data_IF_287491318867
#
_entry.id   IF_287491318867
#
_cell.length_a   1.000
_cell.length_b   1.000
_cell.length_c   1.000
_cell.angle_alpha   90.00
_cell.angle_beta   90.00
_cell.angle_gamma   90.00
#
_symmetry.space_group_name_H-M   'P 1'
#
loop_
_entity.id
_entity.type
_entity.pdbx_description
1 polymer ?
#
# COMPACT_ATOMS: atom_id res chain seq x y z
N UNK A 1 9.48 -4.19 -0.20
CA UNK A 1 8.44 -5.12 0.40
C UNK A 1 7.83 -4.12 1.59
N UNK A 2 6.32 -4.05 1.29
CA UNK A 2 5.81 -3.37 2.41
C UNK A 2 5.40 -4.32 3.33
N UNK A 3 6.01 -4.33 4.90
CA UNK A 3 5.69 -5.18 6.08
C UNK A 3 4.24 -4.27 6.73
N UNK A 4 3.45 -5.41 7.03
CA UNK A 4 2.09 -5.01 7.42
C UNK A 4 2.62 -4.23 8.84
N UNK A 5 2.01 -2.54 8.93
CA UNK A 5 2.41 -1.73 9.80
C UNK A 5 3.43 -0.62 9.86
N UNK A 6 3.77 -1.00 8.38
CA UNK A 6 5.36 0.18 7.74
C UNK A 6 3.62 1.55 7.25
N UNK A 7 4.05 2.47 7.51
CA UNK A 7 3.67 3.77 7.15
C UNK A 7 4.20 3.79 5.68
N UNK A 8 3.61 4.15 4.81
CA UNK A 8 3.65 4.08 2.86
C UNK A 8 3.71 5.65 2.55
N UNK A 9 3.84 6.35 1.59
CA UNK A 9 3.68 7.39 1.04
C UNK A 9 3.09 6.96 -0.33
N UNK A 10 2.85 5.37 -0.69
CA UNK A 10 2.12 5.34 -1.54
C UNK A 10 0.73 5.03 -1.21
N UNK A 11 -0.41 5.97 -1.72
CA UNK A 11 -1.98 5.93 -1.91
C UNK A 11 -1.99 4.52 -2.24
N UNK A 12 -1.83 3.81 -3.14
CA UNK A 12 -2.28 3.22 -4.11
C UNK A 12 -1.51 1.67 -4.03
N UNK A 13 -1.40 1.17 -3.14
CA UNK A 13 -0.61 -0.19 -2.91
C UNK A 13 -1.41 -0.91 -3.87
N UNK A 14 0.17 -1.45 -4.69
CA UNK A 14 -0.06 -2.87 -5.58
C UNK A 14 -0.49 -3.79 -4.15
N UNK A 15 -1.82 -4.52 -4.46
CA UNK A 15 -1.89 -5.70 -3.82
C UNK A 15 -1.44 -7.24 -4.21
N UNK A 16 -0.93 -8.52 -3.90
CA UNK A 16 -0.83 -9.81 -4.80
C UNK A 16 -1.04 -10.59 -3.73
N UNK A 17 -1.42 -11.54 -4.11
CA UNK A 17 -1.65 -12.96 -3.71
C UNK A 17 -2.05 -14.16 -4.40
N UNK A 18 -2.22 -15.18 -3.80
CA UNK A 18 -2.43 -16.36 -4.25
C UNK A 18 -4.33 -16.67 -3.86
N UNK A 19 -4.96 -17.75 -4.94
CA UNK A 19 -6.47 -17.99 -4.23
C UNK A 19 -6.54 -19.27 -5.38
N UNK A 20 -7.73 -19.88 -5.21
CA UNK A 20 -8.03 -20.71 -5.99
C UNK A 20 -8.04 -20.13 -7.28
N UNK A 21 -7.69 -20.80 -8.47
CA UNK A 21 -7.79 -20.73 -10.47
C UNK A 21 -9.70 -19.87 -10.37
N UNK A 22 -9.71 -18.94 -10.72
CA UNK A 22 -10.64 -18.68 -11.37
C UNK A 22 -11.98 -18.26 -10.08
N UNK A 23 -11.30 -17.96 -9.06
CA UNK A 23 -11.81 -17.06 -8.07
C UNK A 23 -11.97 -15.74 -8.33
N UNK A 24 -13.23 -15.00 -7.41
CA UNK A 24 -13.11 -13.71 -7.56
C UNK A 24 -12.87 -13.07 -6.14
N UNK A 25 -11.47 -12.01 -6.27
CA UNK A 25 -11.34 -12.11 -5.18
C UNK A 25 -12.17 -10.23 -4.68
N UNK A 26 -12.48 -10.46 -3.43
CA UNK A 26 -12.94 -9.25 -3.07
C UNK A 26 -11.96 -8.26 -2.14
N UNK A 27 -11.39 -6.97 -2.81
CA UNK A 27 -10.71 -6.82 -1.73
C UNK A 27 -11.59 -5.85 -0.64
N UNK A 28 -11.83 -5.25 0.40
CA UNK A 28 -12.19 -4.80 1.75
C UNK A 28 -11.38 -3.73 2.16
N UNK A 29 -11.97 -2.44 2.45
CA UNK A 29 -11.15 -1.74 3.10
C UNK A 29 -11.50 -1.13 4.33
N UNK A 30 -12.04 -1.39 5.87
CA UNK A 30 -12.75 -1.00 6.92
C UNK A 30 -13.70 -1.44 6.91
N UNK A 31 -14.11 -2.84 5.96
CA UNK A 31 -15.74 -3.70 5.75
C UNK A 31 -16.15 -3.37 4.18
N UNK A 32 -15.67 -2.17 4.07
CA UNK A 32 -16.41 -1.33 2.80
C UNK A 32 -15.64 -2.08 1.30
N UNK A 33 -16.24 -3.02 0.32
CA UNK A 33 -15.79 -3.34 -0.65
C UNK A 33 -15.30 -2.06 -1.94
N UNK A 34 -13.65 -2.37 -1.90
CA UNK A 34 -12.93 -0.98 -3.10
C UNK A 34 -12.59 -1.02 -4.27
N UNK A 35 -13.01 -2.62 -4.24
CA UNK A 35 -13.12 -3.69 -5.80
C UNK A 35 -12.71 -5.09 -6.14
N UNK A 36 -12.52 -5.82 -6.52
CA UNK A 36 -11.95 -6.57 -6.91
C UNK A 36 -10.90 -7.36 -8.14
N UNK A 37 -10.27 -8.14 -7.86
CA UNK A 37 -9.68 -8.96 -8.94
C UNK A 37 -9.99 -10.42 -9.33
N UNK A 38 -9.62 -11.11 -10.10
CA UNK A 38 -10.02 -12.42 -10.54
C UNK A 38 -8.35 -13.01 -10.38
N UNK A 39 -8.81 -14.16 -9.80
CA UNK A 39 -7.04 -15.03 -9.77
C UNK A 39 -7.24 -15.47 -10.88
N UNK A 40 -6.16 -15.35 -11.22
CA UNK A 40 -5.74 -16.22 -12.89
C UNK A 40 -5.93 -17.64 -12.79
N UNK A 41 -5.31 -18.83 -13.73
CA UNK A 41 -4.71 -19.85 -14.22
C UNK A 41 -4.29 -20.74 -13.14
N UNK A 42 -2.69 -19.32 -12.43
CA UNK A 42 -1.85 -20.35 -12.04
C UNK A 42 -2.63 -20.07 -10.27
N UNK A 43 -3.76 -19.73 -10.28
CA UNK A 43 -3.93 -18.52 -8.55
C UNK A 43 -3.27 -17.48 -8.50
N UNK A 44 -2.93 -17.02 -9.19
CA UNK A 44 -2.09 -15.42 -8.69
C UNK A 44 -2.84 -14.64 -9.03
N UNK A 45 -3.15 -13.60 -7.98
CA UNK A 45 -3.72 -12.31 -8.39
C UNK A 45 -3.20 -10.79 -7.88
N UNK A 46 -3.32 -9.76 -8.87
CA UNK A 46 -3.34 -8.53 -7.88
C UNK A 46 -4.30 -7.32 -8.25
N UNK A 47 -4.23 -6.85 -7.33
CA UNK A 47 -5.25 -5.97 -6.60
C UNK A 47 -4.15 -4.17 -6.92
N UNK A 48 -4.73 -3.32 -7.67
CA UNK A 48 -4.15 -1.90 -7.17
C UNK A 48 -5.87 -1.02 -6.92
N UNK A 49 -5.98 -0.67 -5.87
CA UNK A 49 -7.02 0.97 -5.59
C UNK A 49 -7.21 1.52 -6.59
N UNK A 50 -8.75 1.28 -7.73
CA UNK A 50 -8.54 2.79 -8.07
C UNK A 50 -8.77 4.09 -7.50
N UNK A 51 -9.35 4.16 -6.70
CA UNK A 51 -9.29 5.40 -5.71
C UNK A 51 -7.95 5.23 -4.79
N UNK A 52 -7.15 6.47 -4.22
CA UNK A 52 -6.11 6.33 -2.86
C UNK A 52 -6.83 5.78 -2.25
N UNK A 53 -5.99 5.14 -1.11
CA UNK A 53 -6.82 5.34 0.27
C UNK A 53 -6.60 6.61 1.31
N UNK A 54 -7.00 6.15 2.11
CA UNK A 54 -6.83 7.99 3.08
C UNK A 54 -5.86 7.31 4.14
N UNK A 55 -5.53 9.47 4.08
CA UNK A 55 -4.35 9.21 5.16
C UNK A 55 -4.84 8.01 6.50
N UNK A 56 -3.68 7.84 7.18
CA UNK A 56 -3.97 6.83 8.68
C UNK A 56 -4.08 5.46 7.75
N UNK A 57 -4.97 4.82 9.07
CA UNK A 57 -4.79 3.60 9.05
C UNK A 57 -5.69 2.93 8.37
N UNK A 58 -5.48 1.85 7.24
CA UNK A 58 -6.63 1.44 6.32
C UNK A 58 -6.74 -0.50 6.23
N UNK A 59 -7.25 -0.68 7.50
CA UNK A 59 -6.63 -2.22 7.43
C UNK A 59 -8.35 -2.84 6.21
N UNK A 60 -7.17 -3.52 5.32
CA UNK A 60 -7.99 -4.36 3.93
C UNK A 60 -7.77 -6.06 4.77
N UNK A 61 -9.03 -6.29 4.15
CA UNK A 61 -9.32 -7.99 4.31
C UNK A 61 -9.59 -8.40 2.73
N UNK A 62 -9.43 -9.57 2.68
CA UNK A 62 -9.63 -10.08 1.29
C UNK A 62 -10.59 -11.58 1.19
N UNK A 63 -11.50 -11.26 0.52
CA UNK A 63 -12.45 -12.89 0.30
C UNK A 63 -12.29 -13.04 -0.64
N UNK A 64 -12.17 -14.34 -1.39
CA UNK A 64 -12.22 -15.23 -2.36
C UNK A 64 -14.17 -15.77 -2.20
N UNK A 65 -14.46 -15.78 -3.86
CA UNK A 65 -15.44 -16.05 -4.13
C UNK A 65 -15.29 -17.09 -5.40
N UNK A 66 -15.66 -18.22 -5.22
CA UNK A 66 -15.75 -19.34 -6.53
C UNK A 66 -16.67 -18.70 -7.49
N UNK A 67 -16.66 -19.12 -8.72
CA UNK A 67 -17.59 -19.35 -9.41
C UNK A 67 -18.73 -19.98 -9.31
N UNK A 68 -19.45 -20.73 -8.55
CA UNK A 68 -20.17 -21.25 -7.77
C UNK A 68 -21.04 -20.18 -6.71
N UNK A 69 -20.54 -18.83 -6.41
CA UNK A 69 -21.01 -18.34 -5.60
C UNK A 69 -20.71 -18.08 -4.02
N UNK A 70 -19.49 -19.76 -3.80
CA UNK A 70 -19.20 -19.68 -2.58
C UNK A 70 -18.06 -18.62 -2.07
N UNK A 71 -18.57 -18.12 -0.90
CA UNK A 71 -17.40 -17.39 -0.09
C UNK A 71 -16.42 -17.71 0.84
N UNK A 72 -14.91 -17.41 0.80
CA UNK A 72 -14.22 -17.94 1.62
C UNK A 72 -14.21 -16.97 3.19
N UNK A 73 -13.50 -17.87 4.05
CA UNK A 73 -13.25 -16.89 5.08
C UNK A 73 -12.69 -15.84 5.03
N UNK A 74 -12.83 -14.48 5.90
CA UNK A 74 -11.94 -13.40 5.24
C UNK A 74 -10.56 -13.85 5.72
N UNK A 75 -9.87 -13.02 4.78
CA UNK A 75 -8.02 -13.34 4.72
C UNK A 75 -7.65 -12.50 7.04
N UNK A 76 -6.38 -12.65 7.28
CA UNK A 76 -6.12 -11.81 8.09
C UNK A 76 -6.12 -10.05 7.59
N UNK A 77 -6.37 -9.58 8.31
CA UNK A 77 -6.58 -7.89 7.83
C UNK A 77 -4.75 -7.20 7.71
N UNK A 78 -4.74 -7.12 6.77
CA UNK A 78 -3.56 -6.67 6.24
C UNK A 78 -3.61 -4.64 6.49
N UNK A 79 -2.65 -4.25 7.73
CA UNK A 79 -2.98 -2.58 7.75
C UNK A 79 -1.98 -1.85 7.19
N UNK A 80 -2.89 -0.91 5.87
CA UNK A 80 -1.51 -0.64 5.66
C UNK A 80 -2.03 1.15 6.22
N UNK A 81 -0.45 1.91 7.00
CA UNK A 81 -0.73 2.71 7.11
C UNK A 81 -0.29 3.95 6.13
N UNK A 82 -1.19 4.79 5.61
CA UNK A 82 -0.82 5.88 4.54
C UNK A 82 -0.05 7.09 4.98
N UNK A 83 0.43 7.79 5.14
CA UNK A 83 1.37 8.89 5.67
C UNK A 83 2.03 9.63 4.21
N UNK A 84 1.27 10.28 3.70
CA UNK A 84 1.70 11.50 2.77
C UNK A 84 1.86 12.76 3.33
N UNK A 85 2.04 12.71 4.65
CA UNK A 85 2.54 13.52 5.40
C UNK A 85 4.14 14.20 5.13
N UNK A 86 4.42 14.35 3.83
CA UNK A 86 6.05 14.66 4.29
C UNK A 86 7.01 15.28 5.03
N UNK A 87 8.03 14.22 5.79
CA UNK A 87 8.89 15.24 6.43
C UNK A 87 9.13 15.03 5.01
N UNK A 88 9.75 16.54 4.48
CA UNK A 88 10.38 17.60 3.92
C UNK A 88 11.74 16.90 4.14
N UNK A 89 12.76 16.35 2.75
CA UNK A 89 13.74 16.14 2.92
C UNK A 89 14.76 17.71 3.49
N UNK A 90 14.72 18.05 4.91
CA UNK A 90 15.56 18.55 4.85
C UNK A 90 17.07 18.33 4.53
N UNK A 91 17.63 19.00 3.74
CA UNK A 91 19.10 18.75 3.51
C UNK A 91 19.47 19.62 4.61
N UNK A 92 19.79 18.93 5.39
CA UNK A 92 20.48 19.14 6.49
C UNK A 92 22.15 19.22 6.19
N UNK A 93 22.52 20.19 4.81
CA UNK A 93 23.80 20.22 4.25
C UNK A 93 24.28 19.06 3.68
N UNK A 94 24.64 19.68 2.49
CA UNK A 94 25.95 18.71 1.96
C UNK A 94 27.25 19.23 2.72
N UNK A 95 27.76 18.35 4.03
CA UNK A 95 29.07 18.75 4.26
C UNK A 95 29.71 18.06 2.50
N UNK A 96 30.47 18.46 1.70
CA UNK A 96 31.40 18.75 0.63
C UNK A 96 32.49 18.33 1.59
N UNK A 97 33.35 17.71 2.78
CA UNK A 97 34.70 17.82 3.14
C UNK A 97 35.60 17.98 2.18
N UNK A 98 35.92 19.48 1.54
CA UNK A 98 36.74 19.13 0.64
C UNK A 98 37.03 20.99 1.16
N UNK A 99 38.01 21.43 2.15
CA UNK A 99 39.03 22.17 2.38
C UNK A 99 38.36 23.86 2.40
N UNK A 100 38.30 23.95 3.85
CA UNK A 100 38.41 26.00 4.13
C UNK A 100 38.10 26.80 3.64
N UNK A 101 36.38 27.40 3.55
CA UNK A 101 36.26 28.29 3.59
C UNK A 101 34.67 28.51 3.77
N UNK A 102 34.69 28.82 5.41
CA UNK A 102 33.10 29.76 6.32
C UNK A 102 32.64 30.66 5.40
N UNK A 103 31.87 30.80 4.89
CA UNK A 103 30.80 32.37 4.75
C UNK A 103 29.55 31.77 4.90
N UNK A 104 28.83 33.00 5.60
CA UNK A 104 27.18 32.86 5.97
C UNK A 104 26.45 33.28 5.33
N UNK A 105 25.48 32.70 4.80
CA UNK A 105 24.63 32.40 3.71
C UNK A 105 22.98 32.68 4.15
N UNK A 106 22.28 33.62 4.55
CA UNK A 106 20.95 34.57 4.96
C UNK A 106 19.85 33.46 4.39
N UNK A 107 18.80 33.74 4.75
CA UNK A 107 17.86 33.28 4.46
C UNK A 107 17.21 33.85 3.21
N UNK A 108 16.71 33.51 2.66
CA UNK A 108 15.36 34.22 1.52
C UNK A 108 14.05 33.00 1.03
#
# INVERSE_FOLDING_TARGET
MLTSGQATNDTRPTLSGTATPGDTITVYNNGIAIGTAQAGPTGSWSFTPSSPLAEGSNPLTIRATDPAGNQSAPSAAFNVVVDTTSTTPVILGAEDNVGSVTGNVTSG
#
